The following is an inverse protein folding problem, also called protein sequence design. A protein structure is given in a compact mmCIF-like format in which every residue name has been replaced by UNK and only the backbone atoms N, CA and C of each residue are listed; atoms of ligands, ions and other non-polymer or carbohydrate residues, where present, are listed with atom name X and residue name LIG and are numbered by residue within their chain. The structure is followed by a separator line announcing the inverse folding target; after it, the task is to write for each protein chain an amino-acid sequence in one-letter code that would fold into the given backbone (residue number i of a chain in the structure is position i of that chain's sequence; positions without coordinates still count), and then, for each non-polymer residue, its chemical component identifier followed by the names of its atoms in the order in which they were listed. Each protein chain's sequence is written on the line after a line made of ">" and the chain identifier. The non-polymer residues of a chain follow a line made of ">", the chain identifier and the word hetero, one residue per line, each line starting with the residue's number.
data_IF_650297946728
#
_entry.id   IF_650297946728
#
_cell.length_a   1.000
_cell.length_b   1.000
_cell.length_c   1.000
_cell.angle_alpha   90.00
_cell.angle_beta   90.00
_cell.angle_gamma   90.00
#
_symmetry.space_group_name_H-M   'P 1'
#
loop_
_entity.id
_entity.type
_entity.pdbx_description
1 polymer ?
#
# COMPACT_ATOMS: atom_id res chain seq x y z
N UNK A 1 12.07 0.28 -6.66
CA UNK A 1 11.82 1.83 -6.20
C UNK A 1 11.84 1.24 -4.45
N UNK A 2 12.83 1.41 -3.82
CA UNK A 2 12.93 1.62 -2.52
C UNK A 2 12.07 3.08 -1.54
N UNK A 3 11.15 2.57 -0.55
CA UNK A 3 10.94 3.52 0.39
C UNK A 3 11.88 4.14 1.45
N UNK A 4 12.00 5.59 1.30
CA UNK A 4 13.08 5.86 2.14
C UNK A 4 12.34 6.97 3.32
N UNK A 5 11.82 7.69 3.31
CA UNK A 5 10.93 8.50 3.65
C UNK A 5 9.85 7.55 4.90
N UNK A 6 10.06 8.21 6.44
CA UNK A 6 9.55 7.90 7.18
C UNK A 6 8.26 8.01 7.59
N UNK A 7 7.03 7.70 7.92
CA UNK A 7 5.66 8.44 7.41
C UNK A 7 5.41 7.70 9.31
N UNK A 8 4.65 8.68 10.07
CA UNK A 8 4.20 8.28 11.07
C UNK A 8 2.98 8.67 11.32
N UNK A 9 1.99 7.70 12.48
CA UNK A 9 0.82 7.55 12.60
C UNK A 9 0.13 8.69 13.82
N UNK A 10 -0.95 9.14 14.09
CA UNK A 10 -1.12 9.73 15.11
C UNK A 10 -0.78 9.60 16.49
N UNK A 11 0.02 8.50 16.58
CA UNK A 11 0.68 8.35 18.07
C UNK A 11 2.07 8.64 17.96
N UNK A 12 2.64 9.21 16.45
CA UNK A 12 3.91 9.34 16.39
C UNK A 12 4.48 7.98 16.35
N UNK A 13 4.11 6.56 15.74
CA UNK A 13 5.10 5.76 15.29
C UNK A 13 4.99 5.33 14.11
N UNK A 14 6.15 4.91 13.53
CA UNK A 14 6.83 4.33 12.01
C UNK A 14 6.01 3.89 12.00
N UNK A 15 5.55 4.11 10.13
CA UNK A 15 4.58 2.94 9.84
C UNK A 15 5.90 2.29 8.66
N UNK A 16 5.79 0.47 8.95
CA UNK A 16 7.06 -0.22 7.84
C UNK A 16 6.78 0.59 6.36
N UNK A 17 8.21 0.79 5.91
CA UNK A 17 8.40 0.90 4.31
C UNK A 17 7.37 -0.47 4.01
N UNK A 18 7.71 -1.48 4.74
CA UNK A 18 7.22 -2.86 3.57
C UNK A 18 5.59 -2.69 3.86
N UNK A 19 5.28 -2.41 4.72
CA UNK A 19 4.03 -2.45 5.01
C UNK A 19 3.00 -1.34 4.51
N UNK A 20 3.84 -0.15 4.04
CA UNK A 20 3.12 0.79 3.04
C UNK A 20 2.75 -0.36 1.92
N UNK A 21 4.28 -0.78 0.96
CA UNK A 21 4.21 -1.12 -0.21
C UNK A 21 3.27 -2.33 -0.01
N UNK A 22 3.25 -3.15 0.73
CA UNK A 22 2.28 -3.94 0.74
C UNK A 22 1.02 -3.89 0.48
N UNK A 23 0.07 -2.24 1.13
CA UNK A 23 -1.07 -1.94 0.96
C UNK A 23 -1.43 -1.63 -0.19
N UNK A 24 -0.09 -0.59 -1.26
CA UNK A 24 0.07 -0.49 -2.23
C UNK A 24 -0.52 -1.52 -3.54
N UNK A 25 0.46 -2.73 -3.51
CA UNK A 25 0.43 -3.93 -3.73
C UNK A 25 -1.01 -4.89 -3.70
N UNK A 26 -1.60 -4.87 -2.27
CA UNK A 26 -3.02 -4.86 -2.87
C UNK A 26 -4.23 -4.35 -3.29
N UNK A 27 -4.17 -2.44 -2.81
CA UNK A 27 -4.89 -1.86 -3.98
C UNK A 27 -4.89 -2.09 -5.24
N UNK A 28 -3.61 -2.36 -5.89
CA UNK A 28 -3.50 -2.68 -7.27
C UNK A 28 -3.84 -4.00 -7.81
N UNK A 29 -3.30 -4.89 -7.05
CA UNK A 29 -3.88 -6.31 -7.42
C UNK A 29 -5.50 -6.45 -7.43
N UNK A 30 -5.77 -5.97 -6.21
CA UNK A 30 -7.50 -6.21 -6.12
C UNK A 30 -8.32 -5.28 -8.00
N UNK A 31 -7.52 -4.02 -7.73
CA UNK A 31 -8.24 -3.48 -9.06
C UNK A 31 -8.26 -4.08 -10.55
N UNK A 32 -6.46 -4.19 -10.80
CA UNK A 32 -6.41 -4.47 -12.13
C UNK A 32 -5.73 -6.01 -12.52
N UNK A 33 -5.59 -6.70 -11.41
CA UNK A 33 -5.20 -8.03 -11.46
C UNK A 33 -6.49 -8.82 -11.25
N UNK A 34 -7.47 -8.80 -10.98
CA UNK A 34 -8.69 -9.58 -10.16
C UNK A 34 -8.02 -10.34 -9.30
N UNK A 35 -6.98 -9.82 -8.13
CA UNK A 35 -6.73 -10.99 -7.18
C UNK A 35 -6.93 -10.35 -5.74
N UNK A 36 -7.50 -11.36 -5.01
CA UNK A 36 -8.04 -11.17 -3.56
C UNK A 36 -6.70 -10.67 -3.12
N UNK A 37 -7.37 -9.54 -1.96
CA UNK A 37 -5.96 -9.44 -0.52
C UNK A 37 -5.33 -10.91 -0.16
N UNK A 38 -5.82 -12.02 0.25
CA UNK A 38 -5.22 -13.23 0.56
C UNK A 38 -4.01 -13.87 0.02
N UNK A 39 -4.46 -13.46 -1.23
CA UNK A 39 -2.83 -13.88 -1.91
C UNK A 39 -1.96 -13.46 -1.95
N UNK A 40 -2.16 -11.96 -2.27
CA UNK A 40 -1.18 -10.89 -2.02
C UNK A 40 -0.43 -10.64 -0.85
N UNK A 41 -1.19 -11.25 0.11
CA UNK A 41 -0.57 -11.21 1.48
C UNK A 41 0.28 -12.72 1.65
N UNK A 42 -0.27 -13.65 0.58
CA UNK A 42 0.61 -15.06 0.80
C UNK A 42 1.79 -15.03 -0.06
N UNK A 43 1.67 -14.27 -0.66
CA UNK A 43 2.90 -13.91 -1.96
C UNK A 43 3.44 -12.75 -1.41
N UNK A 44 3.43 -12.40 -0.40
CA UNK A 44 4.78 -11.28 0.09
C UNK A 44 6.29 -12.06 0.11
N UNK A 45 6.42 -12.46 0.85
CA UNK A 45 7.46 -13.31 1.68
C UNK A 45 8.26 -13.49 0.59
N UNK A 46 7.48 -13.68 -0.70
CA UNK A 46 8.28 -14.69 -1.86
C UNK A 46 8.81 -13.00 -2.64
N UNK A 47 7.92 -12.24 -2.78
CA UNK A 47 8.41 -10.37 -3.29
C UNK A 47 9.50 -10.19 -2.52
N UNK A 48 9.30 -9.97 -1.04
CA UNK A 48 10.29 -9.20 -0.52
C UNK A 48 11.92 -10.47 -0.26
N UNK A 49 12.04 -11.55 -0.54
CA UNK A 49 13.05 -12.46 -0.81
C UNK A 49 13.66 -12.14 -2.12
N UNK A 50 12.91 -11.96 -3.25
CA UNK A 50 13.37 -11.61 -4.80
C UNK A 50 14.16 -10.30 -4.42
N UNK A 51 13.16 -9.69 -3.99
CA UNK A 51 13.85 -7.78 -3.53
C UNK A 51 15.08 -8.04 -3.15
N UNK A 52 15.02 -8.96 -2.04
CA UNK A 52 16.62 -9.02 -1.07
C UNK A 52 17.66 -9.31 -1.82
N UNK A 53 16.98 -10.62 -2.73
CA UNK A 53 18.31 -11.19 -3.72
C UNK A 53 18.80 -10.53 -4.77
N UNK A 54 17.51 -9.97 -5.31
CA UNK A 54 17.55 -9.52 -6.99
C UNK A 54 18.07 -7.77 -6.70
N UNK A 55 17.75 -7.00 -6.23
CA UNK A 55 17.89 -5.12 -5.86
C UNK A 55 18.33 -4.95 -5.18
N UNK A 56 18.41 -5.22 -3.79
CA UNK A 56 19.42 -4.68 -2.75
C UNK A 56 20.80 -5.01 -2.63
N UNK A 57 20.75 -5.63 -3.20
CA UNK A 57 22.65 -5.61 -3.55
C UNK A 57 22.71 -4.66 -4.58
N UNK A 58 22.38 -4.18 -5.54
CA UNK A 58 22.33 -2.91 -6.59
C UNK A 58 22.27 -1.74 -6.05
N UNK A 59 21.43 -1.52 -4.68
CA UNK A 59 20.93 -0.32 -4.41
C UNK A 59 21.43 1.03 -4.26
N UNK A 60 22.84 0.45 -3.92
CA UNK A 60 23.92 2.10 -4.20
C UNK A 60 25.10 2.25 -5.40
N UNK A 61 24.75 1.18 -6.28
CA UNK A 61 25.18 1.32 -7.78
C UNK A 61 24.53 2.02 -8.58
N UNK A 62 23.01 2.47 -7.81
CA UNK A 62 22.64 3.20 -8.72
C UNK A 62 22.87 4.80 -9.06
N UNK A 63 22.75 5.43 -9.97
CA UNK A 63 22.64 6.50 -10.49
C UNK A 63 22.10 7.35 -9.68
N UNK A 64 20.77 7.64 -9.51
CA UNK A 64 19.66 8.22 -9.12
C UNK A 64 18.98 7.49 -8.20
N UNK A 65 18.38 8.12 -6.64
CA UNK A 65 17.58 7.78 -6.05
C UNK A 65 15.91 8.60 -6.03
N UNK A 66 14.99 8.62 -6.35
CA UNK A 66 13.76 8.90 -6.81
C UNK A 66 12.70 8.65 -4.91
N UNK A 67 12.27 9.53 -4.50
CA UNK A 67 11.38 8.81 -3.53
C UNK A 67 10.06 9.25 -3.76
N UNK A 68 9.55 7.89 -4.09
CA UNK A 68 7.84 7.74 -4.69
C UNK A 68 7.08 7.97 -3.62
N UNK A 69 6.90 7.81 -2.24
CA UNK A 69 5.85 7.50 -1.11
C UNK A 69 5.52 9.17 -0.70
N UNK A 70 4.63 9.19 -1.05
CA UNK A 70 3.55 10.37 0.02
C UNK A 70 3.04 10.07 1.35
N UNK A 71 3.33 11.58 1.80
CA UNK A 71 3.20 11.14 3.68
C UNK A 71 1.57 10.69 3.96
N UNK A 72 0.81 11.32 2.75
CA UNK A 72 -0.77 11.28 3.32
C UNK A 72 -1.17 9.54 2.49
N UNK A 73 -0.28 8.40 1.74
CA UNK A 73 -0.74 7.69 1.23
C UNK A 73 -1.48 6.85 2.21
N UNK A 74 -0.91 6.54 3.89
CA UNK A 74 -1.86 5.35 4.21
C UNK A 74 -3.03 5.69 4.46
N UNK A 75 -3.46 7.33 4.54
CA UNK A 75 -4.64 8.06 4.90
C UNK A 75 -5.80 8.02 3.98
N UNK A 76 -5.60 7.73 2.53
CA UNK A 76 -5.90 7.70 1.15
C UNK A 76 -6.27 6.54 1.32
N UNK A 77 -5.24 5.46 1.15
CA UNK A 77 -5.23 3.83 1.07
C UNK A 77 -5.86 3.18 2.09
N UNK A 78 -6.21 3.67 3.00
CA UNK A 78 -7.23 2.45 3.98
C UNK A 78 -8.49 2.74 3.52
N UNK A 79 -8.92 4.07 3.42
CA UNK A 79 -10.14 3.40 2.58
C UNK A 79 -10.62 2.44 2.02
N UNK A 80 -9.92 2.11 1.54
CA UNK A 80 -9.58 0.54 -0.08
C UNK A 80 -9.43 -0.53 0.58
N UNK A 81 -8.05 -0.58 1.37
CA UNK A 81 -7.79 -2.03 1.68
C UNK A 81 -8.63 -2.53 3.61
N UNK A 82 -8.93 -1.64 3.99
CA UNK A 82 -9.78 -2.03 5.52
C UNK A 82 -10.43 -2.79 5.15
N UNK A 83 -11.78 -2.30 4.32
CA UNK A 83 -12.94 -3.38 4.09
C UNK A 83 -12.38 -4.48 3.34
N UNK A 84 -11.27 -4.65 2.58
CA UNK A 84 -10.77 -5.90 2.12
C UNK A 84 -9.81 -7.09 3.09
N UNK A 85 -9.03 -6.45 3.73
CA UNK A 85 -9.01 -6.94 4.83
C UNK A 85 -9.30 -7.51 5.55
N UNK A 86 -10.59 -6.74 6.56
CA UNK A 86 -11.74 -7.58 6.99
C UNK A 86 -12.82 -8.50 6.31
N UNK A 87 -12.81 -8.67 5.10
CA UNK A 87 -13.34 -9.98 4.46
C UNK A 87 -11.87 -11.12 4.78
N UNK A 88 -11.36 -11.09 5.29
CA UNK A 88 -10.21 -12.78 5.43
C UNK A 88 -10.81 -13.16 6.37
N UNK A 89 -11.65 -14.36 6.49
CA UNK A 89 -11.95 -14.95 7.33
C UNK A 89 -10.35 -15.35 8.31
N UNK A 90 -11.08 -16.00 9.82
CA UNK A 90 -10.51 -16.09 10.77
C UNK A 90 -9.47 -17.55 10.37
N UNK A 91 -9.69 -18.72 10.09
CA UNK A 91 -9.53 -19.65 9.46
C UNK A 91 -8.06 -19.23 8.29
N UNK A 92 -8.05 -18.64 7.90
CA UNK A 92 -7.44 -17.98 6.62
C UNK A 92 -6.06 -18.05 7.59
N UNK A 93 -5.21 -18.58 6.85
CA UNK A 93 -3.34 -18.46 7.07
C UNK A 93 -3.05 -16.83 7.53
N UNK A 94 -3.53 -16.08 6.49
CA UNK A 94 -3.17 -14.83 6.50
C UNK A 94 -3.83 -13.64 7.28
N UNK A 95 -4.65 -13.99 7.97
CA UNK A 95 -5.70 -13.63 9.10
C UNK A 95 -5.08 -12.59 9.60
N UNK A 96 -3.77 -13.06 10.72
CA UNK A 96 -3.08 -12.66 11.84
C UNK A 96 -2.80 -11.65 11.03
N UNK A 97 -2.07 -11.39 9.51
CA UNK A 97 -1.22 -10.19 8.83
C UNK A 97 -2.04 -9.57 8.37
N UNK A 98 -3.53 -9.52 8.14
CA UNK A 98 -4.59 -8.67 7.63
C UNK A 98 -4.82 -7.85 8.53
N UNK A 99 -5.17 -8.40 10.26
CA UNK A 99 -5.45 -7.99 11.45
C UNK A 99 -4.35 -6.44 11.73
N UNK A 100 -3.21 -7.22 11.57
CA UNK A 100 -2.10 -5.90 12.07
C UNK A 100 -2.29 -5.32 11.17
N UNK A 101 -2.46 -5.62 10.14
CA UNK A 101 -2.36 -4.00 9.04
C UNK A 101 -3.24 -3.56 9.03
N UNK A 102 -4.80 -3.72 9.50
CA UNK A 102 -5.65 -2.92 9.64
C UNK A 102 -5.80 -2.21 10.57
N UNK A 103 -5.20 -2.76 11.69
CA UNK A 103 -4.88 -2.03 13.23
C UNK A 103 -4.01 -1.28 12.65
N UNK A 104 -2.89 -1.34 11.91
CA UNK A 104 -1.77 -0.24 11.68
C UNK A 104 -2.46 1.27 11.09
N UNK A 105 -3.20 0.58 9.74
CA UNK A 105 -3.84 1.77 9.15
C UNK A 105 -5.02 2.30 9.91
N UNK A 106 -5.69 1.48 10.64
CA UNK A 106 -6.81 2.56 11.34
C UNK A 106 -6.00 3.60 12.56
N UNK A 107 -4.54 3.76 12.38
CA UNK A 107 -4.10 4.90 13.53
C UNK A 107 -3.53 6.08 12.41
N UNK A 108 -4.13 6.04 11.35
CA UNK A 108 -4.25 7.17 10.10
C UNK A 108 -5.74 7.64 10.20
N UNK A 109 -5.71 9.08 9.52
CA UNK A 109 -6.62 9.91 9.52
C UNK A 109 -6.92 9.35 7.57
N UNK A 110 -8.59 9.25 7.77
CA UNK A 110 -9.08 8.48 6.52
C UNK A 110 -9.50 10.51 5.30
N UNK A 111 -8.29 10.19 4.44
CA UNK A 111 -8.77 11.11 3.34
C UNK A 111 -9.24 10.89 2.18
N UNK A 112 -9.94 11.84 1.77
CA UNK A 112 -10.81 10.96 0.42
C UNK A 112 -10.31 10.78 -0.93
N UNK A 113 -10.50 9.83 -1.66
CA UNK A 113 -9.41 9.37 -2.52
C UNK A 113 -9.49 10.62 -3.81
N UNK A 114 -10.36 11.51 -3.65
CA UNK A 114 -11.27 12.48 -4.59
C UNK A 114 -10.24 13.80 -4.45
N UNK A 115 -9.34 13.90 -3.65
CA UNK A 115 -8.12 14.88 -3.53
C UNK A 115 -7.16 14.56 -3.99
N UNK A 116 -7.28 13.19 -4.50
CA UNK A 116 -5.96 13.27 -4.88
C UNK A 116 -5.48 13.63 -6.66
N UNK A 117 -5.01 14.07 -6.70
CA UNK A 117 -5.06 14.62 -7.97
C UNK A 117 -4.82 13.88 -9.06
N UNK A 118 -5.58 14.09 -10.29
CA UNK A 118 -5.66 13.19 -11.46
C UNK A 118 -4.01 12.55 -11.93
N UNK A 119 -3.22 13.19 -11.85
CA UNK A 119 -1.95 12.81 -12.70
C UNK A 119 -0.83 12.54 -10.99
N UNK A 120 -1.48 12.06 -10.26
CA UNK A 120 -1.13 11.25 -9.29
C UNK A 120 -0.82 10.15 -9.85
N UNK A 121 0.26 9.62 -8.97
CA UNK A 121 1.79 8.59 -8.99
C UNK A 121 0.29 7.45 -8.11
N UNK A 122 -0.29 7.88 -7.27
CA UNK A 122 -1.12 7.25 -6.75
C UNK A 122 -2.31 6.79 -7.36
N UNK A 123 -2.54 7.56 -8.33
CA UNK A 123 -3.70 7.30 -9.51
C UNK A 123 -3.70 5.69 -9.57
N UNK A 124 -2.79 4.97 -9.93
CA UNK A 124 -2.13 3.88 -10.39
C UNK A 124 -2.81 2.80 -8.91
N UNK A 125 -2.83 2.99 -7.63
CA UNK A 125 -3.07 2.59 -6.94
C UNK A 125 -4.94 2.56 -6.24
N UNK A 126 -5.63 3.74 -6.52
CA UNK A 126 -6.78 4.37 -6.16
C UNK A 126 -7.58 4.25 -7.80
N UNK A 127 -6.90 4.00 -8.84
CA UNK A 127 -8.10 4.13 -10.23
C UNK A 127 -7.79 5.33 -10.61
N UNK A 128 -8.16 5.48 -11.96
CA UNK A 128 -8.35 6.93 -12.85
C UNK A 128 -9.89 7.62 -11.55
N UNK A 129 -9.17 9.09 -11.38
CA UNK A 129 -10.40 10.15 -11.10
C UNK A 129 -11.73 10.04 -12.17
N UNK A 130 -12.89 9.88 -11.12
CA UNK A 130 -13.57 9.92 -12.05
C UNK A 130 -14.04 11.43 -12.10
N UNK A 131 -14.13 11.95 -13.61
CA UNK A 131 -14.11 13.99 -13.80
C UNK A 131 -15.95 13.04 -13.39
N UNK A 132 -16.62 13.72 -12.72
CA UNK A 132 -18.17 14.21 -12.55
C UNK A 132 -18.40 14.94 -13.80
N UNK A 133 -18.83 14.79 -14.61
CA UNK A 133 -19.06 15.56 -16.03
C UNK A 133 -20.08 16.59 -15.10
N UNK A 134 -19.71 17.80 -15.24
CA UNK A 134 -20.90 18.96 -15.18
C UNK A 134 -21.13 19.07 -16.70
N UNK A 135 -22.87 18.44 -16.05
CA UNK A 135 -23.61 19.01 -17.62
C UNK A 135 -23.89 20.42 -17.32
#
# INVERSE_FOLDING_TARGET
>A
VSVKQQIKDINGEVISPMDIRLVRRISRDIRSRDTMPERTIAMWDNVVAGEDKDIRPYRLSADYTVNSIHIYEPCVLRRLVIPLLREIPEDNPCYRKARDLDARLMRFEPIDAELVPANSMLREFLGPKVENGTN
#
